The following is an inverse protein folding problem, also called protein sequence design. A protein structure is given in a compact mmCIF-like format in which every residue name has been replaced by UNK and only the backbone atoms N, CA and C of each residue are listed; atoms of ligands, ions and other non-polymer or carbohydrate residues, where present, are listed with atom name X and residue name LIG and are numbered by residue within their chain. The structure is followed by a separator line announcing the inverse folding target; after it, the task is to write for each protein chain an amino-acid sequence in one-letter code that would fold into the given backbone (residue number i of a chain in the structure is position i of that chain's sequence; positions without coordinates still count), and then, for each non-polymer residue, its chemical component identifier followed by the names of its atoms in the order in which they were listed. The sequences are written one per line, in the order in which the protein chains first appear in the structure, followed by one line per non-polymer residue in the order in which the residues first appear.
data_IF_754533101305
#
_entry.id   IF_754533101305
#
_cell.length_a   1.000
_cell.length_b   1.000
_cell.length_c   1.000
_cell.angle_alpha   90.00
_cell.angle_beta   90.00
_cell.angle_gamma   90.00
#
_symmetry.space_group_name_H-M   'P 1'
#
loop_
_entity.id
_entity.type
_entity.pdbx_description
1 polymer ?
#
# COMPACT_ATOMS: atom_id res chain seq x y z
N UNK A 1 -63.54 2.64 22.03
CA UNK A 1 -64.04 2.59 20.06
C UNK A 1 -63.41 3.08 19.48
N UNK A 2 -62.83 3.40 18.25
CA UNK A 2 -62.42 2.51 17.42
C UNK A 2 -60.53 2.46 17.31
N UNK A 3 -59.76 1.31 17.46
CA UNK A 3 -59.88 0.47 16.60
C UNK A 3 -59.10 0.39 15.54
N UNK A 4 -57.36 0.47 15.58
CA UNK A 4 -56.53 0.66 14.68
C UNK A 4 -55.57 -0.83 15.05
N UNK A 5 -55.72 -1.92 14.83
CA UNK A 5 -55.40 -3.00 15.09
C UNK A 5 -54.56 -3.65 14.21
N UNK A 6 -53.10 -3.82 13.57
CA UNK A 6 -52.65 -5.19 12.94
C UNK A 6 -52.55 -4.84 11.63
N UNK A 7 -51.49 -4.65 11.08
CA UNK A 7 -51.00 -5.80 10.00
C UNK A 7 -49.19 -5.12 10.23
N UNK A 8 -48.29 -5.53 11.16
CA UNK A 8 -46.89 -5.48 11.41
C UNK A 8 -46.45 -6.70 11.56
N UNK A 9 -45.72 -7.31 10.88
CA UNK A 9 -45.07 -8.75 11.08
C UNK A 9 -44.03 -8.84 11.88
N UNK A 10 -44.57 -9.92 12.90
CA UNK A 10 -43.50 -10.20 13.84
C UNK A 10 -41.94 -9.78 13.86
N UNK A 11 -41.71 -9.46 12.93
CA UNK A 11 -39.84 -9.56 12.15
C UNK A 11 -39.72 -8.24 12.27
N UNK A 12 -40.64 -7.13 11.74
CA UNK A 12 -40.74 -6.25 11.58
C UNK A 12 -40.28 -4.71 12.83
N UNK A 13 -41.08 -5.41 13.98
CA UNK A 13 -40.97 -5.52 15.21
C UNK A 13 -39.94 -5.58 15.93
N UNK A 14 -39.04 -6.46 16.05
CA UNK A 14 -38.16 -6.66 16.34
C UNK A 14 -36.86 -6.05 16.08
N UNK A 15 -37.05 -5.51 14.76
CA UNK A 15 -35.91 -4.60 14.18
C UNK A 15 -36.35 -3.24 14.57
N UNK A 16 -37.35 -2.45 14.98
CA UNK A 16 -37.45 -1.79 15.29
C UNK A 16 -37.18 -1.64 16.82
N UNK A 17 -37.25 -2.53 17.91
CA UNK A 17 -36.78 -2.51 19.32
C UNK A 17 -34.93 -2.40 19.17
N UNK A 18 -34.25 -2.75 18.20
CA UNK A 18 -33.01 -2.92 18.60
C UNK A 18 -32.28 -1.36 18.14
N UNK A 19 -33.04 -0.31 17.82
CA UNK A 19 -32.65 1.08 17.19
C UNK A 19 -33.33 2.01 18.04
N UNK A 20 -33.34 1.46 19.46
CA UNK A 20 -33.89 2.64 20.54
C UNK A 20 -32.27 3.33 20.78
N UNK A 21 -32.66 5.07 20.32
CA UNK A 21 -31.66 5.68 20.13
C UNK A 21 -30.60 4.81 20.41
N UNK A 22 -29.38 4.57 20.25
CA UNK A 22 -28.37 4.28 20.67
C UNK A 22 -27.34 5.13 21.69
N UNK A 23 -27.73 6.62 21.34
CA UNK A 23 -27.07 7.06 22.20
C UNK A 23 -27.52 7.42 23.70
N UNK A 24 -28.42 6.88 24.14
CA UNK A 24 -29.28 6.61 25.53
C UNK A 24 -28.80 5.44 25.80
N UNK A 25 -28.70 4.54 25.23
CA UNK A 25 -27.98 3.11 25.35
C UNK A 25 -26.55 3.58 25.75
N UNK A 26 -25.87 3.81 25.31
CA UNK A 26 -24.54 4.05 25.32
C UNK A 26 -24.26 4.73 26.32
N UNK A 27 -25.03 6.53 26.63
CA UNK A 27 -24.99 7.02 28.56
C UNK A 27 -25.37 6.73 29.03
N UNK A 28 -26.40 5.71 28.89
CA UNK A 28 -26.35 4.81 30.18
C UNK A 28 -25.62 3.43 30.54
N UNK A 29 -24.39 3.60 30.01
CA UNK A 29 -23.15 2.38 30.59
C UNK A 29 -23.91 1.44 29.30
N UNK A 30 -24.31 0.94 28.70
CA UNK A 30 -24.77 -0.14 27.64
C UNK A 30 -24.54 0.21 26.23
N UNK A 31 -23.10 0.32 25.60
CA UNK A 31 -23.02 0.25 24.33
C UNK A 31 -23.70 -0.70 23.52
N UNK A 32 -23.98 -0.54 22.45
CA UNK A 32 -24.57 -1.55 21.78
C UNK A 32 -23.22 -1.34 20.45
N UNK A 33 -23.04 -3.23 20.05
CA UNK A 33 -21.92 -3.28 18.59
C UNK A 33 -22.60 -2.92 17.89
N UNK A 34 -22.23 -1.87 17.28
CA UNK A 34 -22.85 -1.89 15.70
C UNK A 34 -22.70 -2.55 14.70
N UNK A 35 -21.84 -3.59 15.20
CA UNK A 35 -21.68 -4.64 13.68
C UNK A 35 -22.42 -5.76 14.05
N UNK A 36 -23.42 -5.44 15.35
CA UNK A 36 -24.37 -6.68 15.78
C UNK A 36 -25.80 -6.42 14.93
N UNK A 37 -25.95 -5.27 14.17
CA UNK A 37 -27.33 -5.13 12.87
C UNK A 37 -26.29 -4.64 11.48
N UNK A 38 -25.33 -3.63 11.75
CA UNK A 38 -24.68 -3.65 10.44
C UNK A 38 -23.70 -4.43 9.79
N UNK A 39 -23.29 -5.71 9.14
CA UNK A 39 -22.06 -6.83 8.91
C UNK A 39 -21.10 -6.21 8.49
N UNK A 40 -19.82 -6.59 9.22
CA UNK A 40 -18.74 -5.65 8.69
C UNK A 40 -17.82 -7.16 9.16
N UNK A 41 -17.18 -7.08 7.45
CA UNK A 41 -16.44 -7.99 7.02
C UNK A 41 -14.48 -7.81 8.24
N UNK A 42 -14.23 -7.32 9.06
CA UNK A 42 -13.52 -7.63 10.29
C UNK A 42 -13.90 -8.01 11.17
N UNK A 43 -15.31 -8.28 11.56
CA UNK A 43 -15.73 -9.13 12.46
C UNK A 43 -16.74 -10.18 11.71
N UNK A 44 -15.99 -11.33 11.04
CA UNK A 44 -17.11 -12.22 10.41
C UNK A 44 -18.26 -12.48 11.46
N UNK A 45 -19.27 -12.56 10.47
CA UNK A 45 -20.52 -13.46 10.98
C UNK A 45 -21.43 -12.44 11.74
N UNK A 46 -21.10 -11.06 11.23
CA UNK A 46 -22.22 -10.13 12.52
C UNK A 46 -22.55 -9.47 10.78
N UNK A 47 -24.04 -8.70 11.61
CA UNK A 47 -24.70 -8.46 10.91
C UNK A 47 -26.54 -9.05 10.45
N UNK A 48 -27.42 -7.81 10.28
CA UNK A 48 -28.62 -8.42 10.20
C UNK A 48 -29.22 -8.39 8.62
N UNK A 49 -29.62 -9.14 7.95
CA UNK A 49 -30.30 -9.80 6.42
C UNK A 49 -30.89 -7.99 5.95
N UNK A 50 -30.57 -7.47 4.98
CA UNK A 50 -31.17 -5.89 4.98
C UNK A 50 -30.62 -4.79 5.29
N UNK A 51 -29.73 -5.20 5.99
CA UNK A 51 -29.17 -3.66 6.86
C UNK A 51 -27.91 -3.82 6.02
N UNK A 52 -27.96 -2.47 5.40
CA UNK A 52 -26.33 -2.53 5.17
C UNK A 52 -25.44 -2.22 6.29
N UNK A 53 -24.23 -2.46 5.13
CA UNK A 53 -22.81 -2.85 6.21
C UNK A 53 -22.09 -1.40 6.81
N UNK A 54 -21.12 -2.25 7.76
CA UNK A 54 -21.25 -0.99 8.72
C UNK A 54 -20.03 -0.56 7.85
N UNK A 55 -19.29 -0.19 7.54
CA UNK A 55 -18.79 0.85 6.54
C UNK A 55 -19.42 2.00 5.83
N UNK A 56 -20.43 1.32 5.23
CA UNK A 56 -21.22 1.90 3.84
C UNK A 56 -22.49 3.32 5.06
N UNK A 57 -22.59 3.12 5.96
CA UNK A 57 -23.35 3.51 6.79
C UNK A 57 -22.20 4.56 8.04
N UNK A 58 -21.30 4.23 8.37
CA UNK A 58 -20.54 5.07 9.42
C UNK A 58 -19.86 6.27 7.92
N UNK A 59 -19.41 5.54 7.12
CA UNK A 59 -18.89 6.67 6.45
C UNK A 59 -19.47 7.58 5.66
N UNK A 60 -20.39 7.21 5.01
CA UNK A 60 -21.63 7.81 4.21
C UNK A 60 -22.16 9.10 5.11
N UNK A 61 -22.88 8.54 6.61
CA UNK A 61 -23.31 9.51 7.36
C UNK A 61 -22.37 10.70 7.98
N UNK A 62 -21.12 9.95 7.98
CA UNK A 62 -20.09 11.25 8.63
C UNK A 62 -19.33 11.85 7.72
N UNK A 63 -19.68 11.80 6.19
CA UNK A 63 -18.64 12.57 5.64
C UNK A 63 -19.40 14.12 5.58
N UNK A 64 -20.54 14.02 5.71
CA UNK A 64 -21.32 15.15 5.60
C UNK A 64 -21.54 16.31 6.68
N UNK A 65 -20.89 15.59 8.26
CA UNK A 65 -20.39 15.73 9.65
C UNK A 65 -19.52 17.49 8.93
N UNK A 66 -20.12 18.32 9.70
CA UNK A 66 -18.84 19.74 9.86
C UNK A 66 -17.97 19.63 10.85
N UNK A 67 -16.52 19.66 10.22
CA UNK A 67 -15.27 19.70 10.53
C UNK A 67 -15.77 21.07 12.26
N UNK A 68 -15.66 20.70 13.22
CA UNK A 68 -15.94 21.96 14.58
C UNK A 68 -14.44 23.03 14.46
N UNK A 69 -13.54 22.47 13.37
CA UNK A 69 -11.93 22.98 13.73
C UNK A 69 -12.12 24.14 12.65
N UNK A 70 -12.84 23.85 11.09
CA UNK A 70 -12.78 25.01 9.80
C UNK A 70 -14.33 24.65 9.12
N UNK A 71 -15.13 24.26 9.90
CA UNK A 71 -16.54 24.38 9.23
C UNK A 71 -16.43 23.41 8.16
N UNK A 72 -15.88 22.77 7.39
CA UNK A 72 -15.49 22.12 6.33
C UNK A 72 -16.07 20.60 6.55
N UNK A 73 -16.59 20.27 5.36
CA UNK A 73 -17.62 18.94 5.66
C UNK A 73 -16.28 17.55 5.52
N UNK A 74 -16.76 17.06 6.40
CA UNK A 74 -15.19 15.70 6.66
C UNK A 74 -14.84 14.97 5.64
N UNK A 75 -15.78 15.00 4.13
CA UNK A 75 -15.66 14.54 3.02
C UNK A 75 -14.67 15.52 2.05
N UNK A 76 -15.07 16.61 2.52
CA UNK A 76 -14.23 17.50 1.81
C UNK A 76 -12.22 17.50 2.10
N UNK A 77 -12.01 16.80 3.23
CA UNK A 77 -11.01 17.00 4.13
C UNK A 77 -9.95 16.17 2.83
N UNK A 78 -8.85 17.20 2.74
CA UNK A 78 -7.14 16.68 1.63
C UNK A 78 -6.14 16.51 2.75
N UNK A 79 -6.58 15.97 4.21
CA UNK A 79 -5.24 15.50 5.08
C UNK A 79 -5.63 14.67 5.44
N UNK A 80 -5.06 14.16 6.82
CA UNK A 80 -5.09 12.81 7.13
C UNK A 80 -6.70 13.24 8.93
N UNK A 81 -6.60 14.20 9.43
CA UNK A 81 -7.78 15.08 10.16
C UNK A 81 -8.57 14.47 10.20
N UNK A 82 -9.48 14.13 9.38
CA UNK A 82 -10.81 13.76 9.06
C UNK A 82 -10.88 12.35 9.56
N UNK A 83 -10.28 11.22 9.18
CA UNK A 83 -10.20 10.16 9.38
C UNK A 83 -9.70 9.52 10.19
N UNK A 84 -8.50 10.46 11.11
CA UNK A 84 -7.52 10.58 12.27
C UNK A 84 -8.68 10.62 13.63
N UNK A 85 -9.82 11.70 13.23
CA UNK A 85 -11.00 11.75 14.35
C UNK A 85 -11.42 10.15 14.46
N UNK A 86 -11.75 9.36 13.78
CA UNK A 86 -12.16 7.91 14.23
C UNK A 86 -11.40 7.00 14.37
N UNK A 87 -10.69 7.25 13.70
CA UNK A 87 -9.27 6.13 12.92
C UNK A 87 -7.86 6.35 13.83
N UNK A 88 -7.49 5.26 14.74
CA UNK A 88 -6.27 5.21 15.01
C UNK A 88 -4.83 6.09 15.02
N UNK A 89 -4.45 7.39 15.06
CA UNK A 89 -4.05 8.24 14.42
C UNK A 89 -3.80 9.50 14.94
N UNK A 90 -4.41 10.29 16.21
CA UNK A 90 -3.96 11.28 16.85
C UNK A 90 -2.79 10.85 18.06
N UNK A 91 -2.90 9.40 18.24
CA UNK A 91 -1.32 9.11 19.15
C UNK A 91 -0.46 8.08 17.95
N UNK A 92 -1.30 7.25 17.54
CA UNK A 92 -0.46 6.31 16.83
C UNK A 92 -0.12 6.25 14.99
N UNK A 93 -0.96 7.41 14.81
CA UNK A 93 -0.49 7.67 13.28
C UNK A 93 -0.24 6.78 12.36
N UNK A 94 -1.56 6.07 11.72
CA UNK A 94 -1.38 4.46 11.42
C UNK A 94 -0.49 4.62 10.07
N UNK A 95 -1.06 5.62 9.03
CA UNK A 95 -0.46 5.94 8.12
C UNK A 95 1.22 6.50 8.43
N UNK A 96 2.05 5.88 8.93
CA UNK A 96 3.46 6.29 9.19
C UNK A 96 4.29 5.43 8.51
N UNK A 97 4.26 4.58 7.06
CA UNK A 97 5.25 3.96 6.32
C UNK A 97 5.57 4.99 5.15
N UNK A 98 6.16 4.10 4.31
CA UNK A 98 6.75 4.83 3.21
C UNK A 98 6.24 6.54 2.06
N UNK A 99 4.58 5.54 2.06
CA UNK A 99 3.96 6.46 1.52
C UNK A 99 3.38 7.61 2.62
N UNK A 100 3.40 6.90 3.83
CA UNK A 100 3.28 8.05 4.82
C UNK A 100 3.96 8.97 5.19
N UNK A 101 5.14 8.88 4.81
CA UNK A 101 6.40 10.11 5.09
C UNK A 101 6.51 10.62 4.11
N UNK A 102 6.12 10.52 3.13
CA UNK A 102 6.54 11.08 1.78
C UNK A 102 5.62 12.52 1.86
N UNK A 103 7.24 13.50 1.10
CA UNK A 103 6.95 14.85 1.80
C UNK A 103 7.36 15.58 -0.08
N UNK A 104 6.80 16.54 -0.46
CA UNK A 104 7.44 17.29 -1.30
C UNK A 104 8.53 18.92 -0.60
N UNK A 105 9.00 19.07 -1.75
CA UNK A 105 9.95 20.12 -1.14
C UNK A 105 10.13 20.93 -0.59
N UNK A 106 8.37 21.61 0.10
CA UNK A 106 8.35 22.39 1.28
C UNK A 106 7.90 21.78 2.27
N UNK A 107 7.96 20.03 2.34
CA UNK A 107 7.58 19.40 3.69
C UNK A 107 6.21 19.29 4.05
N UNK A 108 5.39 19.63 2.87
CA UNK A 108 4.28 19.20 2.31
C UNK A 108 3.98 17.63 2.08
N UNK A 109 2.85 16.94 3.05
CA UNK A 109 2.86 15.45 2.73
C UNK A 109 2.28 15.47 1.54
N UNK A 110 2.87 14.55 0.60
CA UNK A 110 2.46 13.45 -0.49
C UNK A 110 1.28 13.04 -0.61
N UNK A 111 1.20 12.14 0.04
CA UNK A 111 0.01 11.34 0.25
C UNK A 111 -0.79 11.44 1.79
N UNK A 112 -2.02 11.33 1.11
CA UNK A 112 -3.07 10.98 2.48
C UNK A 112 -3.55 9.75 2.67
N UNK A 113 -4.59 9.37 3.34
CA UNK A 113 -5.60 8.39 3.55
C UNK A 113 -6.42 8.19 1.78
N UNK A 114 -6.59 9.79 1.60
CA UNK A 114 -7.75 9.68 0.49
C UNK A 114 -7.18 9.57 -0.77
N UNK A 115 -5.65 9.39 -0.42
CA UNK A 115 -4.37 8.98 -1.84
C UNK A 115 -5.16 7.56 -2.26
N UNK A 116 -5.33 6.88 -1.07
CA UNK A 116 -5.24 5.50 -1.04
C UNK A 116 -6.98 5.15 -1.08
N UNK A 117 -7.65 5.21 -0.52
CA UNK A 117 -9.36 4.43 0.00
C UNK A 117 -10.07 5.79 -0.74
N UNK A 118 -9.49 7.24 -1.09
CA UNK A 118 -10.72 8.02 -1.78
C UNK A 118 -11.41 8.47 0.21
N UNK A 119 -11.98 9.79 -0.50
CA UNK A 119 -12.90 10.51 0.31
C UNK A 119 -13.78 9.27 1.13
N UNK A 120 -14.09 10.19 2.30
CA UNK A 120 -15.18 9.17 3.33
C UNK A 120 -16.96 8.60 2.35
N UNK A 121 -17.06 9.26 1.87
CA UNK A 121 -18.48 9.42 0.53
C UNK A 121 -18.23 7.76 -0.15
N UNK A 122 -17.36 8.16 -1.03
CA UNK A 122 -16.20 6.69 -1.52
C UNK A 122 -15.88 5.33 -0.37
N UNK A 123 -15.31 5.87 -0.10
CA UNK A 123 -15.17 4.95 1.30
C UNK A 123 -16.68 4.57 1.91
N UNK A 124 -17.84 4.76 2.39
CA UNK A 124 -18.65 4.21 1.84
C UNK A 124 -20.09 4.47 1.25
N UNK A 125 -19.20 4.06 -0.42
CA UNK A 125 -20.17 3.77 -1.17
C UNK A 125 -20.87 2.39 -1.18
N UNK A 126 -22.58 2.39 -1.65
CA UNK A 126 -22.92 1.40 -1.75
C UNK A 126 -22.30 0.28 -2.40
N UNK A 127 -22.74 -0.78 -2.20
CA UNK A 127 -21.74 -1.98 -2.70
C UNK A 127 -20.07 -2.10 -2.89
N UNK A 128 -19.63 -0.98 -2.11
CA UNK A 128 -18.19 -1.38 -2.14
C UNK A 128 -18.50 -2.06 -0.63
N UNK A 129 -17.40 -3.29 -1.05
CA UNK A 129 -17.43 -4.33 0.34
C UNK A 129 -15.93 -3.77 1.28
N UNK A 130 -16.23 -3.12 2.28
CA UNK A 130 -15.36 -2.77 2.96
C UNK A 130 -14.21 -3.65 3.62
N UNK A 131 -12.88 -3.61 3.76
CA UNK A 131 -11.98 -4.40 4.45
C UNK A 131 -11.33 -5.39 3.30
N UNK A 132 -12.04 -5.62 2.78
CA UNK A 132 -11.64 -6.46 1.14
C UNK A 132 -11.38 -5.76 -0.41
N UNK A 133 -12.24 -4.72 -0.34
CA UNK A 133 -11.69 -3.69 -1.67
C UNK A 133 -10.61 -2.64 -0.79
N UNK A 134 -9.68 -3.07 -0.71
CA UNK A 134 -8.46 -2.14 -0.76
C UNK A 134 -7.63 -2.20 -1.91
N UNK A 135 -7.12 -1.10 -1.59
CA UNK A 135 -5.80 -0.72 -2.71
C UNK A 135 -4.71 -1.43 -2.98
N UNK A 136 -4.67 -1.76 -4.17
CA UNK A 136 -3.60 -2.43 -4.82
C UNK A 136 -2.44 -1.76 -5.18
N UNK A 137 -0.86 -2.47 -4.61
CA UNK A 137 0.22 -1.67 -4.87
C UNK A 137 0.44 -1.20 -6.57
N UNK A 138 -0.03 -2.14 -7.24
CA UNK A 138 0.06 -1.86 -9.28
C UNK A 138 -0.70 -0.32 -9.40
N UNK A 139 -1.52 -0.20 -8.52
CA UNK A 139 -2.29 1.03 -8.59
C UNK A 139 -1.66 2.37 -9.21
N UNK A 140 -0.59 2.25 -8.29
CA UNK A 140 0.48 3.52 -8.12
C UNK A 140 1.85 3.10 -8.65
N UNK A 141 2.27 1.73 -8.41
CA UNK A 141 3.10 1.05 -9.14
C UNK A 141 3.20 0.11 -9.91
N UNK A 142 3.47 0.94 -11.04
CA UNK A 142 3.06 0.55 -12.59
C UNK A 142 4.10 1.03 -13.72
N UNK A 143 5.15 0.05 -15.15
CA UNK A 143 5.64 0.76 -15.76
C UNK A 143 7.09 1.30 -15.35
N UNK A 144 7.56 1.07 -14.27
CA UNK A 144 8.62 1.10 -13.24
C UNK A 144 8.38 3.20 -13.49
N UNK A 145 7.42 3.42 -12.42
CA UNK A 145 6.96 4.55 -12.17
C UNK A 145 6.21 4.37 -11.13
N UNK A 146 5.43 5.67 -10.38
CA UNK A 146 5.21 5.78 -8.99
C UNK A 146 4.13 6.93 -9.48
N UNK A 147 2.86 6.56 -8.62
CA UNK A 147 2.24 7.55 -8.92
C UNK A 147 1.27 7.81 -7.45
N UNK A 148 0.89 9.25 -7.40
CA UNK A 148 0.70 10.03 -5.48
C UNK A 148 -0.76 9.12 -5.15
N UNK A 149 -1.77 8.94 -6.44
CA UNK A 149 -2.77 8.29 -5.81
C UNK A 149 -2.98 7.24 -6.91
N UNK A 150 -3.82 6.19 -6.36
CA UNK A 150 -4.47 5.18 -6.48
C UNK A 150 -5.89 5.52 -7.54
N UNK A 151 -6.23 6.67 -7.60
CA UNK A 151 -6.91 6.99 -8.52
C UNK A 151 -6.32 7.68 -9.86
N UNK A 152 -7.07 7.42 -11.10
CA UNK A 152 -6.63 8.35 -12.15
C UNK A 152 -7.32 9.79 -12.17
N UNK A 153 -7.30 10.52 -13.38
CA UNK A 153 -7.51 11.75 -12.92
C UNK A 153 -9.41 11.64 -13.76
N UNK A 154 -9.83 10.66 -13.51
CA UNK A 154 -11.30 11.07 -13.33
C UNK A 154 -12.05 10.51 -12.19
N UNK A 155 -11.32 9.96 -11.57
CA UNK A 155 -11.38 9.30 -10.13
C UNK A 155 -11.26 7.90 -9.92
N UNK A 156 -11.71 7.44 -10.64
CA UNK A 156 -11.61 6.08 -10.61
C UNK A 156 -10.61 5.02 -10.20
N UNK A 157 -10.44 4.55 -9.53
CA UNK A 157 -9.37 3.28 -9.59
C UNK A 157 -8.66 3.07 -10.25
N UNK A 158 -7.49 3.10 -10.72
CA UNK A 158 -6.64 3.04 -11.44
C UNK A 158 -6.67 1.50 -11.66
N UNK A 159 -6.34 1.10 -12.96
CA UNK A 159 -6.38 -0.46 -13.20
C UNK A 159 -5.30 -0.31 -14.73
N UNK A 160 -4.26 -1.16 -14.10
CA UNK A 160 -2.89 -1.73 -15.51
C UNK A 160 -2.83 -2.71 -15.30
N UNK A 161 -2.14 -2.82 -16.76
CA UNK A 161 -1.79 -4.72 -17.21
C UNK A 161 -0.90 -5.27 -16.29
N UNK A 162 0.27 -4.10 -15.95
CA UNK A 162 1.63 -4.58 -15.24
C UNK A 162 1.36 -5.15 -13.69
N UNK A 163 1.95 -6.38 -13.94
CA UNK A 163 1.77 -7.36 -12.49
C UNK A 163 2.68 -7.03 -11.60
N UNK A 164 4.03 -6.53 -11.94
CA UNK A 164 5.06 -6.91 -11.17
C UNK A 164 5.34 -6.52 -9.85
N UNK A 165 4.17 -5.30 -9.62
CA UNK A 165 4.13 -5.33 -8.12
C UNK A 165 2.66 -5.38 -7.74
N UNK A 166 2.10 -6.30 -8.41
CA UNK A 166 0.58 -6.71 -8.14
C UNK A 166 0.30 -7.55 -6.69
N UNK A 167 -0.33 -7.32 -5.81
CA UNK A 167 -1.05 -8.28 -5.00
C UNK A 167 -1.26 -9.75 -5.61
N UNK A 168 -1.30 -10.69 -4.99
CA UNK A 168 -1.82 -11.95 -5.28
C UNK A 168 -3.46 -11.81 -5.74
N UNK A 169 -4.01 -12.19 -7.06
CA UNK A 169 -5.49 -12.57 -7.28
C UNK A 169 -6.14 -13.46 -6.63
N UNK A 170 -7.43 -13.32 -6.39
CA UNK A 170 -8.48 -13.48 -5.63
C UNK A 170 -7.59 -14.01 -4.29
N UNK A 171 -6.80 -13.27 -3.12
CA UNK A 171 -6.30 -13.66 -2.31
C UNK A 171 -6.76 -12.64 -1.51
N UNK A 172 -7.62 -12.97 -0.45
CA UNK A 172 -7.73 -14.26 0.38
C UNK A 172 -9.24 -15.05 -0.09
N UNK A 173 -9.78 -14.55 -1.34
CA UNK A 173 -11.14 -14.92 -1.87
C UNK A 173 -11.39 -14.27 -3.20
N UNK A 174 -11.84 -15.10 -3.67
CA UNK A 174 -12.26 -14.81 -5.68
C UNK A 174 -12.99 -13.33 -5.48
N UNK A 175 -12.13 -12.81 -6.31
CA UNK A 175 -12.88 -11.05 -6.03
C UNK A 175 -11.95 -10.05 -5.54
N UNK A 176 -11.01 -10.31 -4.45
CA UNK A 176 -10.34 -9.68 -3.73
C UNK A 176 -8.87 -10.26 -3.60
N UNK A 177 -8.21 -9.01 -3.93
CA UNK A 177 -6.56 -9.04 -3.52
C UNK A 177 -5.85 -8.18 -2.56
N UNK A 178 -5.53 -8.96 -1.62
CA UNK A 178 -4.92 -8.23 -0.21
C UNK A 178 -3.90 -8.06 0.01
N UNK A 179 -2.94 -6.71 0.20
CA UNK A 179 -1.58 -7.10 0.42
C UNK A 179 -1.09 -7.97 1.40
N UNK A 180 -2.10 -7.79 2.73
CA UNK A 180 -1.81 -8.40 4.05
C UNK A 180 -1.99 -10.55 3.69
N UNK A 181 -2.58 -10.56 2.37
CA UNK A 181 -2.54 -12.17 2.14
C UNK A 181 -1.83 -12.55 0.94
N UNK A 182 -1.15 -11.67 0.49
CA UNK A 182 0.01 -11.92 -0.46
C UNK A 182 1.16 -11.75 -0.22
N UNK A 183 1.83 -13.17 -0.76
CA UNK A 183 3.01 -13.96 -1.27
C UNK A 183 3.69 -13.27 -2.33
N UNK A 184 5.14 -13.54 -2.62
CA UNK A 184 5.82 -13.30 -3.78
C UNK A 184 7.03 -13.95 -3.61
N UNK A 185 8.44 -13.62 -3.31
CA UNK A 185 9.81 -14.34 -3.76
C UNK A 185 9.83 -15.08 -2.47
N UNK A 186 10.46 -16.16 -2.78
CA UNK A 186 10.25 -17.45 -1.62
C UNK A 186 8.98 -18.13 -0.95
N UNK A 187 7.92 -17.48 -1.34
CA UNK A 187 6.69 -17.65 -1.00
C UNK A 187 6.61 -17.20 0.22
N UNK A 188 7.09 -15.76 0.18
CA UNK A 188 6.89 -15.09 2.17
C UNK A 188 6.26 -14.04 1.54
N UNK A 189 4.97 -13.85 2.98
CA UNK A 189 4.28 -12.59 2.72
C UNK A 189 4.96 -10.77 2.30
N UNK A 190 4.04 -10.62 1.54
CA UNK A 190 4.71 -9.58 1.31
C UNK A 190 5.29 -8.19 2.67
N UNK A 191 4.34 -8.42 3.60
CA UNK A 191 5.29 -7.55 4.92
C UNK A 191 6.27 -8.03 5.45
N UNK A 192 6.58 -9.31 4.82
CA UNK A 192 8.34 -9.95 5.73
C UNK A 192 8.76 -9.03 4.92
N UNK A 193 9.23 -8.53 3.80
CA UNK A 193 9.89 -7.63 3.21
C UNK A 193 9.77 -6.06 3.54
N UNK A 194 8.22 -5.53 3.62
CA UNK A 194 7.76 -4.44 3.35
C UNK A 194 6.98 -3.77 4.08
N UNK A 195 7.49 -4.68 5.61
CA UNK A 195 6.59 -4.24 6.80
C UNK A 195 5.05 -4.31 6.60
N UNK A 196 4.22 -3.91 7.74
CA UNK A 196 2.76 -4.10 8.06
C UNK A 196 2.40 -3.26 7.03
N UNK A 197 0.82 -3.28 6.88
CA UNK A 197 -0.22 -2.01 6.32
C UNK A 197 0.04 -1.07 7.31
N UNK A 198 0.20 -0.06 6.03
CA UNK A 198 0.42 1.69 7.05
C UNK A 198 1.58 1.88 8.07
N UNK A 199 2.43 0.83 7.67
CA UNK A 199 3.84 0.77 8.30
C UNK A 199 4.60 -0.04 7.79
N UNK A 200 4.72 0.02 5.95
CA UNK A 200 5.95 -0.21 5.33
C UNK A 200 7.16 0.49 5.17
N UNK A 201 8.16 -0.48 5.06
CA UNK A 201 9.62 0.30 5.58
C UNK A 201 9.64 1.19 4.66
N UNK A 202 10.83 2.21 4.53
CA UNK A 202 11.03 3.08 5.92
C UNK A 202 9.52 3.63 6.38
N UNK A 203 9.60 3.08 7.29
CA UNK A 203 8.74 4.03 8.94
C UNK A 203 9.32 5.13 8.98
N UNK A 204 8.35 6.07 9.47
CA UNK A 204 8.84 7.36 9.94
C UNK A 204 8.67 6.97 11.71
N UNK A 205 8.35 5.52 12.39
CA UNK A 205 8.35 5.58 13.78
C UNK A 205 9.89 3.97 13.60
N UNK A 206 10.64 5.06 14.56
CA UNK A 206 11.49 3.35 14.53
C UNK A 206 11.28 2.43 15.01
N UNK A 207 10.63 1.78 15.67
CA UNK A 207 10.03 1.15 16.55
C UNK A 207 9.58 0.32 15.42
N UNK A 208 8.63 0.32 14.06
CA UNK A 208 8.48 -0.54 12.72
C UNK A 208 9.74 -1.12 12.49
N UNK A 209 11.07 -0.01 12.61
CA UNK A 209 12.21 -0.03 11.40
C UNK A 209 13.03 -1.17 12.07
N UNK A 210 12.70 -1.52 12.97
CA UNK A 210 13.66 -2.46 14.17
C UNK A 210 13.86 -3.89 13.44
N UNK A 211 13.27 -4.51 12.70
CA UNK A 211 13.80 -5.81 11.86
C UNK A 211 14.41 -5.70 11.26
N UNK A 212 13.21 -4.36 10.12
CA UNK A 212 14.61 -4.35 8.92
C UNK A 212 15.85 -3.63 9.07
N UNK A 213 16.10 -2.79 10.19
CA UNK A 213 17.90 -2.43 10.47
C UNK A 213 18.58 -3.55 10.99
N UNK A 214 17.74 -4.71 11.66
CA UNK A 214 18.86 -5.75 11.81
C UNK A 214 18.61 -6.54 10.90
N UNK A 215 18.32 -6.98 10.45
CA UNK A 215 18.41 -8.07 8.76
C UNK A 215 18.97 -7.41 7.99
N UNK A 216 19.48 -6.06 7.81
CA UNK A 216 20.29 -5.44 6.51
C UNK A 216 20.80 -4.54 6.65
N UNK A 217 21.03 -4.56 8.18
CA UNK A 217 22.02 -3.36 8.62
C UNK A 217 21.81 -1.67 8.38
N UNK A 218 20.34 -1.61 7.61
CA UNK A 218 19.85 -0.09 7.49
C UNK A 218 18.53 0.01 7.14
N UNK A 219 17.76 0.73 7.43
CA UNK A 219 16.03 0.77 7.56
C UNK A 219 15.84 0.80 5.99
N UNK A 220 14.91 0.25 5.50
CA UNK A 220 14.09 0.50 4.27
C UNK A 220 13.06 -1.51 3.99
N UNK A 221 13.28 -0.77 2.65
CA UNK A 221 12.55 -2.57 2.04
C UNK A 221 13.50 -3.32 2.45
N UNK A 222 13.27 -4.40 2.61
CA UNK A 222 14.36 -5.71 2.72
C UNK A 222 14.97 -5.94 1.17
N UNK A 223 16.04 -5.69 0.73
CA UNK A 223 16.49 -5.33 -0.66
C UNK A 223 18.17 -6.17 -0.48
N UNK A 224 18.61 -6.12 0.55
CA UNK A 224 20.02 -7.24 0.36
C UNK A 224 19.98 -8.67 0.62
N UNK A 225 19.81 -9.40 -0.46
CA UNK A 225 19.57 -10.62 -0.50
C UNK A 225 20.60 -11.60 0.29
N UNK A 226 21.27 -11.26 1.00
CA UNK A 226 22.21 -11.94 1.84
C UNK A 226 21.97 -11.98 3.39
N UNK A 227 20.70 -10.92 3.43
CA UNK A 227 19.88 -11.28 4.60
C UNK A 227 18.89 -12.61 5.05
N UNK A 228 18.48 -13.05 3.94
CA UNK A 228 18.21 -14.38 4.03
C UNK A 228 18.91 -15.48 2.69
N UNK A 229 19.76 -15.51 1.89
CA UNK A 229 20.70 -16.07 1.60
C UNK A 229 21.78 -16.29 1.84
N UNK A 230 22.67 -17.49 2.03
CA UNK A 230 23.59 -17.59 2.72
C UNK A 230 24.87 -17.99 1.74
N UNK A 231 24.41 -18.06 0.37
CA UNK A 231 24.97 -17.88 -0.63
C UNK A 231 23.64 -17.31 -1.77
N UNK A 232 23.82 -15.77 -2.16
CA UNK A 232 23.14 -15.28 -3.10
C UNK A 232 23.37 -16.23 -4.73
N UNK A 233 22.57 -16.75 -5.39
CA UNK A 233 21.80 -17.14 -6.17
C UNK A 233 22.16 -16.05 -7.05
N UNK A 234 23.06 -16.39 -8.48
CA UNK A 234 23.13 -15.79 -9.71
C UNK A 234 22.17 -15.96 -10.53
N UNK A 235 21.49 -15.14 -10.67
CA UNK A 235 20.25 -15.16 -11.72
C UNK A 235 19.64 -13.10 -11.94
N UNK A 236 19.54 -13.65 -13.31
CA UNK A 236 19.08 -12.30 -14.00
C UNK A 236 17.82 -11.67 -13.86
N UNK A 237 16.88 -12.45 -13.47
CA UNK A 237 15.57 -11.86 -12.93
C UNK A 237 14.67 -13.07 -12.20
N UNK A 238 15.32 -13.34 -11.20
CA UNK A 238 14.90 -14.76 -10.00
C UNK A 238 14.61 -14.62 -8.83
N UNK A 239 14.50 -12.64 -8.45
CA UNK A 239 14.89 -12.39 -7.39
C UNK A 239 13.07 -11.51 -6.82
N UNK A 240 13.19 -11.09 -6.28
CA UNK A 240 11.38 -10.00 -5.78
C UNK A 240 11.15 -9.60 -7.15
N UNK A 241 10.19 -8.82 -7.60
CA UNK A 241 9.62 -8.18 -9.05
C UNK A 241 10.44 -8.49 -9.92
N UNK A 242 11.50 -9.57 -10.02
CA UNK A 242 12.17 -9.89 -11.50
C UNK A 242 13.67 -9.00 -11.17
N UNK A 243 13.52 -9.27 -10.23
CA UNK A 243 15.16 -8.46 -9.57
C UNK A 243 16.03 -9.51 -10.36
N UNK A 244 17.65 -8.97 -10.78
CA UNK A 244 18.59 -9.91 -11.00
C UNK A 244 19.41 -9.90 -9.57
N UNK A 245 20.55 -10.28 -9.62
CA UNK A 245 21.65 -10.48 -8.27
C UNK A 245 22.72 -9.31 -8.07
N UNK A 246 22.64 -8.63 -6.86
CA UNK A 246 23.30 -7.06 -7.03
C UNK A 246 24.90 -7.15 -6.73
N UNK A 247 25.41 -8.34 -6.65
CA UNK A 247 26.94 -8.57 -6.36
C UNK A 247 27.99 -8.57 -7.66
N UNK A 248 29.52 -8.72 -7.16
CA UNK A 248 30.59 -8.31 -7.85
C UNK A 248 30.52 -9.32 -9.29
N UNK A 249 30.06 -10.87 -9.18
CA UNK A 249 29.74 -11.44 -10.01
C UNK A 249 28.38 -11.37 -10.95
N UNK A 250 27.51 -10.37 -10.65
CA UNK A 250 26.50 -9.64 -11.73
C UNK A 250 27.31 -8.30 -12.42
N UNK A 251 28.08 -8.20 -12.19
CA UNK A 251 28.64 -6.90 -12.65
C UNK A 251 29.86 -7.44 -13.67
N UNK A 252 30.49 -8.65 -13.32
CA UNK A 252 31.29 -9.32 -14.74
C UNK A 252 30.44 -9.80 -15.52
N UNK A 253 29.13 -9.96 -15.74
CA UNK A 253 28.68 -11.01 -16.61
C UNK A 253 27.26 -10.46 -16.90
N UNK A 254 26.96 -9.46 -16.70
CA UNK A 254 25.44 -8.48 -17.10
C UNK A 254 25.80 -8.32 -18.88
N UNK A 255 27.31 -7.73 -19.07
CA UNK A 255 26.91 -7.44 -20.11
C UNK A 255 26.51 -8.65 -21.35
N UNK A 256 27.15 -10.13 -21.08
CA UNK A 256 26.53 -11.09 -22.02
C UNK A 256 25.21 -11.12 -22.09
N UNK A 257 24.92 -10.73 -20.80
CA UNK A 257 23.30 -10.92 -20.42
C UNK A 257 22.87 -9.58 -21.39
N UNK A 258 23.07 -8.52 -21.66
CA UNK A 258 22.81 -7.32 -22.30
C UNK A 258 22.45 -7.42 -23.81
N UNK A 259 23.50 -8.43 -24.15
CA UNK A 259 24.04 -8.73 -25.48
C UNK A 259 23.11 -9.44 -26.23
N UNK A 260 22.79 -10.85 -24.94
CA UNK A 260 21.75 -11.76 -25.87
C UNK A 260 20.16 -11.57 -25.73
N UNK A 261 19.76 -10.64 -24.83
CA UNK A 261 18.89 -10.20 -24.20
C UNK A 261 18.38 -9.00 -24.88
N UNK A 262 19.04 -7.94 -25.51
CA UNK A 262 18.96 -6.40 -25.40
C UNK A 262 18.84 -5.64 -24.64
N UNK A 263 19.61 -4.57 -24.62
CA UNK A 263 19.46 -3.24 -23.12
C UNK A 263 18.35 -3.14 -22.69
N UNK A 264 16.73 -3.11 -23.70
CA UNK A 264 15.96 -3.27 -23.17
C UNK A 264 15.30 -3.92 -22.45
N UNK A 265 16.04 -5.40 -21.73
CA UNK A 265 15.63 -6.09 -20.95
C UNK A 265 15.89 -5.11 -19.56
N UNK A 266 16.42 -4.16 -19.34
CA UNK A 266 16.83 -3.36 -18.10
C UNK A 266 16.48 -2.37 -17.89
N UNK A 267 15.53 -2.14 -18.95
CA UNK A 267 14.23 -0.94 -19.18
C UNK A 267 13.67 -0.37 -18.27
N UNK A 268 12.83 -1.30 -17.72
CA UNK A 268 12.00 -1.41 -16.92
C UNK A 268 12.61 -0.79 -15.44
N UNK A 269 13.68 -1.51 -15.20
CA UNK A 269 13.97 -1.06 -13.78
C UNK A 269 15.39 0.05 -13.79
N UNK A 270 16.18 0.30 -14.54
CA UNK A 270 16.77 1.17 -15.10
C UNK A 270 16.49 2.24 -15.86
N UNK A 271 15.46 2.37 -16.24
CA UNK A 271 15.11 4.04 -16.88
C UNK A 271 15.04 3.24 -18.44
N UNK A 272 13.97 3.56 -19.02
CA UNK A 272 13.73 3.62 -20.51
C UNK A 272 14.98 4.69 -21.56
N UNK A 273 15.62 5.44 -20.62
CA UNK A 273 16.38 6.30 -21.28
C UNK A 273 18.03 5.52 -20.59
N UNK A 274 17.88 4.55 -20.00
CA UNK A 274 19.32 3.33 -18.84
C UNK A 274 19.84 4.72 -18.35
N UNK A 275 19.61 5.88 -17.33
CA UNK A 275 19.90 6.75 -16.75
C UNK A 275 19.55 6.33 -15.50
N UNK A 276 19.40 5.46 -14.77
CA UNK A 276 18.94 4.48 -13.65
C UNK A 276 17.22 5.26 -13.43
N UNK A 277 16.53 4.26 -12.78
CA UNK A 277 15.20 4.66 -12.17
C UNK A 277 15.51 4.63 -10.43
N UNK A 278 14.24 4.79 -9.67
CA UNK A 278 13.78 4.92 -8.21
C UNK A 278 13.87 3.43 -8.31
N UNK A 279 14.11 2.56 -8.73
CA UNK A 279 14.20 0.68 -8.79
C UNK A 279 15.49 0.55 -8.76
N UNK A 280 16.42 1.15 -9.55
CA UNK A 280 17.44 1.06 -9.25
C UNK A 280 18.70 1.72 -8.32
N UNK A 281 18.07 2.47 -7.44
CA UNK A 281 18.19 3.02 -5.97
C UNK A 281 18.84 1.96 -5.24
N UNK A 282 20.41 1.86 -5.02
CA UNK A 282 21.13 1.73 -4.06
C UNK A 282 20.82 1.99 -2.57
N UNK A 283 20.67 0.96 -1.73
CA UNK A 283 19.94 1.39 -0.71
C UNK A 283 21.39 1.87 0.77
N UNK A 284 22.31 1.03 0.62
CA UNK A 284 23.75 1.47 0.61
C UNK A 284 24.65 1.77 0.07
N UNK A 285 26.41 1.97 0.73
CA UNK A 285 26.90 2.22 0.10
C UNK A 285 27.55 1.24 -0.49
N UNK A 286 27.71 0.71 -1.75
CA UNK A 286 28.36 0.01 -2.90
C UNK A 286 29.68 0.02 -3.68
N UNK A 287 30.55 -0.72 -3.72
CA UNK A 287 31.59 -0.54 -4.82
C UNK A 287 32.08 -1.87 -5.41
N UNK A 288 32.46 -2.20 -6.67
CA UNK A 288 32.22 -2.87 -7.60
C UNK A 288 33.83 -2.44 -8.22
N UNK A 289 34.31 -3.51 -8.94
CA UNK A 289 35.08 -3.20 -10.13
C UNK A 289 34.68 -3.77 -11.47
N UNK A 290 34.73 -2.68 -12.14
CA UNK A 290 34.18 -2.90 -13.42
C UNK A 290 35.25 -2.42 -14.76
N UNK A 291 35.71 -3.99 -15.04
CA UNK A 291 36.95 -4.20 -15.79
C UNK A 291 38.38 -3.09 -15.57
N UNK A 292 38.31 -2.00 -16.02
CA UNK A 292 39.33 -1.20 -15.18
C UNK A 292 39.38 0.26 -14.64
N UNK A 293 38.57 -0.04 -14.03
CA UNK A 293 37.71 1.23 -12.99
C UNK A 293 37.16 0.58 -11.63
N UNK A 294 36.95 1.44 -11.10
CA UNK A 294 36.18 1.16 -9.59
C UNK A 294 35.33 2.14 -9.56
N UNK A 295 34.16 1.51 -9.47
CA UNK A 295 32.30 2.26 -9.48
C UNK A 295 31.96 2.27 -7.88
N UNK A 296 31.86 3.38 -7.32
CA UNK A 296 31.38 3.28 -5.93
C UNK A 296 30.32 4.54 -5.82
N UNK A 297 29.09 3.21 -6.03
CA UNK A 297 27.72 4.55 -4.93
C UNK A 297 27.49 4.50 -3.77
N UNK A 298 27.09 5.22 -3.51
CA UNK A 298 26.32 6.20 -2.38
C UNK A 298 24.79 5.85 -2.39
N UNK A 299 24.56 5.32 -0.56
CA UNK A 299 23.06 5.23 -0.77
C UNK A 299 22.35 6.63 -0.96
N UNK A 300 21.02 5.87 -1.93
CA UNK A 300 20.40 7.15 -3.16
C UNK A 300 20.94 7.46 -4.11
N UNK A 301 21.93 6.58 -4.43
CA UNK A 301 22.52 6.74 -5.83
C UNK A 301 21.84 5.58 -6.90
N UNK A 302 21.66 6.14 -8.31
CA UNK A 302 21.19 5.03 -8.80
C UNK A 302 22.20 4.45 -10.15
N UNK A 303 21.68 3.02 -9.60
CA UNK A 303 22.62 2.23 -11.66
C UNK A 303 22.00 2.47 -12.40
N UNK A 304 22.94 2.81 -13.11
CA UNK A 304 22.58 3.30 -14.48
C UNK A 304 23.60 2.93 -15.79
N UNK A 305 23.05 2.57 -16.80
CA UNK A 305 24.46 2.18 -18.23
C UNK A 305 25.86 2.90 -18.04
N UNK A 306 25.03 4.61 -17.50
CA UNK A 306 26.40 5.49 -17.83
C UNK A 306 26.67 5.67 -16.75
N UNK A 307 26.93 4.92 -15.64
CA UNK A 307 28.02 4.54 -14.53
C UNK A 307 29.34 3.83 -14.68
N UNK A 308 29.04 3.30 -15.55
CA UNK A 308 30.53 2.32 -16.44
C UNK A 308 30.41 2.45 -17.43
N UNK A 309 29.95 2.82 -18.56
CA UNK A 309 29.78 2.82 -20.16
C UNK A 309 29.36 3.98 -20.65
N UNK A 310 29.16 4.37 -22.05
CA UNK A 310 28.97 5.81 -22.56
C UNK A 310 27.00 5.20 -23.10
N UNK A 311 26.35 4.80 -22.38
CA UNK A 311 25.20 4.16 -22.51
C UNK A 311 25.02 2.58 -22.90
N UNK A 312 23.63 2.13 -23.35
CA UNK A 312 23.35 0.89 -23.41
C UNK A 312 24.06 0.40 -24.50
N UNK A 313 25.12 0.74 -25.69
CA UNK A 313 25.43 -0.07 -26.20
C UNK A 313 27.01 0.75 -26.52
N UNK A 314 27.70 1.49 -25.77
CA UNK A 314 28.66 1.59 -25.23
C UNK A 314 29.54 0.77 -25.03
N UNK A 315 30.77 0.73 -25.37
CA UNK A 315 31.94 -0.44 -24.99
C UNK A 315 32.81 0.63 -23.56
N UNK A 316 33.24 -0.18 -23.11
CA UNK A 316 33.99 0.44 -21.89
C UNK A 316 34.72 1.11 -21.89
N UNK A 317 35.18 2.41 -21.84
CA UNK A 317 36.31 3.76 -21.73
C UNK A 317 37.72 3.20 -20.98
#
# INVERSE_FOLDING_TARGET
DVGYSSFLTSSHLAICLVCVSPIITALSGQPVLCAACHGSNALPGTGQEGIAPLTEVLHSSHGKVLDPSNLLELDASTNRTACYMCHPGSQTKCLRGAMGGAVDAKGDSLMSCQSCHGSMSLVGSHGRTGWLDEPNCQSCHFNGQREVSVFDASGALRKVLDTRFATNPDTPKSGFSLFRFSSGHGGLQCEACHGSTHAIYPSIEANDNVLSSSLQGHVGTISECVSCHQTVPFTANKGPHGMHSTNQQWVGSHGDYAEHNGAQSCAYCHGSDYRGSFLSTVKINKSFSAEHMTVSFKAGDKVSCYSCHNGPGGGDD
#
